data_IF_197427832770
#
_entry.id   IF_197427832770
#
_cell.length_a   1.000
_cell.length_b   1.000
_cell.length_c   1.000
_cell.angle_alpha   90.00
_cell.angle_beta   90.00
_cell.angle_gamma   90.00
#
_symmetry.space_group_name_H-M   'P 1'
#
loop_
_entity.id
_entity.type
_entity.pdbx_description
1 polymer ?
#
# COMPACT_ATOMS: atom_id res chain seq x y z
N UNK A 1 -19.44 9.99 -22.58
CA UNK A 1 -18.40 8.80 -22.34
C UNK A 1 -17.03 9.29 -20.97
N UNK A 2 -16.41 10.68 -22.26
CA UNK A 2 -15.08 10.99 -21.19
C UNK A 2 -15.54 11.87 -19.52
N UNK A 3 -16.88 11.97 -19.61
CA UNK A 3 -17.03 12.31 -18.35
C UNK A 3 -17.34 11.73 -17.07
N UNK A 4 -18.25 10.85 -16.92
CA UNK A 4 -18.98 9.86 -15.98
C UNK A 4 -17.25 8.95 -15.62
N UNK A 5 -16.43 8.20 -16.96
CA UNK A 5 -15.10 7.82 -16.32
C UNK A 5 -14.16 9.02 -15.61
N UNK A 6 -14.13 10.17 -15.49
CA UNK A 6 -13.22 11.30 -14.66
C UNK A 6 -14.39 11.25 -13.58
N UNK A 7 -15.10 11.41 -13.56
CA UNK A 7 -16.06 11.25 -12.11
C UNK A 7 -16.48 9.82 -11.09
N UNK A 8 -15.91 8.40 -11.89
CA UNK A 8 -15.89 7.22 -11.54
C UNK A 8 -14.49 7.50 -11.03
N UNK A 9 -13.19 8.36 -11.90
CA UNK A 9 -12.15 7.56 -11.02
C UNK A 9 -11.52 8.39 -9.96
N UNK A 10 -12.33 9.97 -9.85
CA UNK A 10 -12.38 10.74 -8.54
C UNK A 10 -13.27 10.26 -6.97
N UNK A 11 -14.69 9.55 -7.70
CA UNK A 11 -14.89 9.28 -6.32
C UNK A 11 -13.86 7.82 -5.89
N UNK A 12 -13.53 6.88 -6.36
CA UNK A 12 -12.76 6.16 -6.37
C UNK A 12 -11.25 6.35 -5.75
N UNK A 13 -11.17 7.38 -5.76
CA UNK A 13 -9.46 7.95 -5.59
C UNK A 13 -9.95 8.94 -4.04
N UNK A 14 -11.31 9.12 -3.66
CA UNK A 14 -11.55 9.86 -2.79
C UNK A 14 -11.97 8.50 -1.63
N UNK A 15 -12.57 7.42 -2.11
CA UNK A 15 -12.89 6.36 -0.81
C UNK A 15 -11.50 5.67 -0.85
N UNK A 16 -11.24 5.76 -1.80
CA UNK A 16 -9.50 5.05 -1.48
C UNK A 16 -8.35 5.69 -0.24
N UNK A 17 -8.25 7.08 -0.70
CA UNK A 17 -7.52 8.15 0.26
C UNK A 17 -8.76 7.80 1.88
N UNK A 18 -9.78 7.83 1.93
CA UNK A 18 -10.91 7.86 3.19
C UNK A 18 -10.63 6.77 3.99
N UNK A 19 -10.44 5.34 2.91
CA UNK A 19 -10.31 4.34 3.53
C UNK A 19 -8.88 4.06 3.88
N UNK A 20 -7.92 4.93 3.20
CA UNK A 20 -6.49 4.42 4.04
C UNK A 20 -6.62 5.53 5.51
N UNK A 21 -6.90 6.66 5.33
CA UNK A 21 -7.00 7.73 6.84
C UNK A 21 -7.44 6.63 7.51
N UNK A 22 -8.62 5.89 7.40
CA UNK A 22 -9.71 5.31 8.53
C UNK A 22 -8.61 4.47 9.18
N UNK A 23 -8.27 3.09 8.37
CA UNK A 23 -7.11 2.18 8.67
C UNK A 23 -6.07 2.55 9.22
N UNK A 24 -5.27 4.03 8.86
CA UNK A 24 -4.47 4.51 9.67
C UNK A 24 -4.84 4.80 11.02
N UNK A 25 -5.72 5.82 10.89
CA UNK A 25 -6.18 6.25 12.70
C UNK A 25 -6.56 5.20 13.50
N UNK A 26 -7.39 3.84 12.89
CA UNK A 26 -7.78 2.85 13.40
C UNK A 26 -6.55 1.82 14.15
N UNK A 27 -5.37 1.65 13.60
CA UNK A 27 -4.20 1.51 13.26
C UNK A 27 -3.54 1.68 14.94
N UNK A 28 -3.50 3.03 14.53
CA UNK A 28 -2.89 3.51 15.99
C UNK A 28 -3.42 3.50 17.24
N UNK A 29 -5.05 3.36 17.05
CA UNK A 29 -5.55 3.21 18.41
C UNK A 29 -5.89 2.02 19.21
N UNK A 30 -6.18 0.87 18.61
CA UNK A 30 -6.37 -0.37 18.67
C UNK A 30 -5.60 -1.63 18.68
N UNK A 31 -4.76 -1.54 17.36
CA UNK A 31 -3.67 -2.44 17.38
C UNK A 31 -2.05 -2.30 18.05
N UNK A 32 -1.71 -1.28 18.59
CA UNK A 32 -0.58 -0.73 19.00
C UNK A 32 0.69 -0.59 18.00
N UNK A 33 0.63 -0.70 16.85
CA UNK A 33 1.55 -0.14 15.45
C UNK A 33 2.08 -0.41 14.54
N UNK A 34 2.02 -1.66 14.43
CA UNK A 34 2.88 -2.04 13.04
C UNK A 34 2.18 -3.31 12.05
N UNK A 35 1.29 -3.93 12.70
CA UNK A 35 0.78 -4.75 11.65
C UNK A 35 0.00 -3.84 10.83
N UNK A 36 -0.56 -2.97 11.03
CA UNK A 36 -2.11 -2.28 10.37
C UNK A 36 -1.12 -0.78 9.66
N UNK A 37 0.10 -0.37 10.17
CA UNK A 37 0.78 0.78 9.46
C UNK A 37 0.85 -0.47 7.64
N UNK A 38 1.19 -1.17 7.61
CA UNK A 38 1.02 -2.28 6.39
C UNK A 38 -0.08 -2.32 5.64
N UNK A 39 -1.33 -2.47 6.35
CA UNK A 39 -2.32 -2.78 6.05
C UNK A 39 -3.23 -1.30 5.63
N UNK A 40 -3.09 -0.30 6.33
CA UNK A 40 -3.14 1.13 6.00
C UNK A 40 -2.89 1.80 4.32
N UNK A 41 -1.44 1.28 4.23
CA UNK A 41 -0.89 2.07 3.03
C UNK A 41 -0.95 1.22 2.03
N UNK A 42 -0.16 -0.42 2.20
CA UNK A 42 -0.11 -1.21 1.32
C UNK A 42 -1.19 -1.39 0.60
N UNK A 43 -1.87 -2.25 1.33
CA UNK A 43 -3.12 -3.20 1.09
C UNK A 43 -4.18 -2.01 0.15
N UNK A 44 -4.70 -1.07 0.42
CA UNK A 44 -5.38 -0.10 -0.61
C UNK A 44 -4.67 0.35 -1.51
N UNK A 45 -3.48 0.75 -1.65
CA UNK A 45 -2.52 0.41 -2.37
C UNK A 45 -2.67 -0.16 -3.94
N UNK A 46 -2.61 -1.19 -3.30
CA UNK A 46 -2.92 -2.70 -3.97
C UNK A 46 -3.78 -2.86 -4.53
N UNK A 47 -5.08 -2.84 -3.90
CA UNK A 47 -6.36 -2.74 -4.27
C UNK A 47 -6.65 -1.44 -5.53
N UNK A 48 -5.99 -0.36 -4.88
CA UNK A 48 -5.82 0.44 -5.99
C UNK A 48 -5.78 0.66 -7.13
N UNK A 49 -4.16 -0.30 -7.36
CA UNK A 49 -3.64 -0.73 -8.56
C UNK A 49 -3.87 -1.81 -9.43
N UNK A 50 -5.36 -2.35 -8.93
CA UNK A 50 -5.65 -3.11 -9.90
C UNK A 50 -7.45 -2.61 -10.27
N UNK A 51 -7.96 -1.45 -9.98
CA UNK A 51 -8.75 -0.79 -9.95
C UNK A 51 -8.88 -0.04 -11.01
N UNK A 52 -8.09 1.01 -10.78
CA UNK A 52 -7.80 2.10 -11.24
C UNK A 52 -6.29 2.27 -12.16
N UNK A 53 -6.76 3.19 -13.00
CA UNK A 53 -5.21 3.63 -13.98
C UNK A 53 -4.19 4.26 -13.46
N UNK A 54 -3.15 4.10 -14.13
CA UNK A 54 -1.83 4.50 -13.58
C UNK A 54 -1.66 5.60 -12.63
N UNK A 55 -2.49 6.68 -13.69
CA UNK A 55 -2.02 8.24 -13.17
C UNK A 55 -3.05 8.32 -11.59
N UNK A 56 -4.39 7.93 -11.67
CA UNK A 56 -5.09 7.83 -10.44
C UNK A 56 -4.36 6.94 -9.36
N UNK A 57 -3.85 6.08 -9.67
CA UNK A 57 -2.72 5.29 -8.74
C UNK A 57 -1.96 6.12 -7.85
N UNK A 58 -0.94 6.85 -8.79
CA UNK A 58 -0.04 8.05 -8.65
C UNK A 58 -0.37 8.93 -7.64
N UNK A 59 -1.52 9.74 -8.10
CA UNK A 59 -2.31 10.94 -7.23
C UNK A 59 -3.08 10.12 -6.19
N UNK A 60 -3.33 8.75 -5.97
CA UNK A 60 -3.53 8.30 -5.00
C UNK A 60 -2.74 7.77 -3.84
N UNK A 61 -1.33 7.49 -4.33
CA UNK A 61 -0.29 7.51 -3.45
C UNK A 61 0.45 8.62 -2.96
N UNK A 62 0.26 9.91 -3.61
CA UNK A 62 1.00 10.67 -3.43
C UNK A 62 0.07 11.50 -2.22
N UNK A 63 -0.90 11.43 -2.19
CA UNK A 63 -2.16 12.10 -1.41
C UNK A 63 -2.16 11.14 0.33
N UNK A 64 -2.20 9.76 -0.05
CA UNK A 64 -1.93 9.16 0.69
C UNK A 64 -0.96 9.19 2.18
N UNK A 65 0.57 9.32 1.31
CA UNK A 65 1.45 9.40 1.63
C UNK A 65 1.74 10.32 2.21
N UNK A 66 0.68 11.80 2.24
CA UNK A 66 0.61 13.50 2.27
C UNK A 66 0.11 12.69 3.85
N UNK A 67 -1.16 12.49 3.74
CA UNK A 67 -1.77 12.38 4.96
C UNK A 67 -1.36 11.66 6.08
N UNK A 68 -0.65 10.58 5.59
CA UNK A 68 0.00 9.76 7.10
C UNK A 68 1.35 10.99 7.73
N UNK A 69 2.16 11.65 6.60
CA UNK A 69 2.94 12.46 7.01
C UNK A 69 2.02 13.33 8.35
N UNK A 70 0.91 14.15 7.67
CA UNK A 70 0.27 14.83 8.72
C UNK A 70 -0.50 14.47 9.95
N UNK A 71 -0.77 12.69 9.29
CA UNK A 71 -1.40 12.36 10.77
C UNK A 71 -0.87 12.49 12.02
N UNK A 72 0.26 12.18 11.79
CA UNK A 72 2.27 11.88 12.10
C UNK A 72 2.38 13.09 12.94
N UNK A 73 1.54 14.25 12.56
CA UNK A 73 1.84 15.30 13.46
C UNK A 73 3.60 16.08 12.60
N UNK A 74 3.37 15.99 11.84
CA UNK A 74 4.84 16.86 11.02
C UNK A 74 6.31 16.54 11.94
N UNK A 75 6.38 15.48 12.75
CA UNK A 75 7.44 15.19 13.57
C UNK A 75 8.42 14.48 12.00
N UNK A 76 9.42 15.02 11.83
CA UNK A 76 10.73 14.62 10.68
C UNK A 76 11.07 13.03 11.10
N UNK A 77 11.15 12.53 12.48
CA UNK A 77 11.83 11.67 12.60
C UNK A 77 10.94 10.27 13.06
N UNK A 78 9.52 10.71 13.07
CA UNK A 78 8.43 9.90 12.62
C UNK A 78 8.25 9.65 12.01
N UNK A 79 7.78 10.79 10.73
CA UNK A 79 8.14 10.60 9.21
C UNK A 79 8.52 9.43 8.75
N UNK A 80 10.38 9.44 9.10
CA UNK A 80 11.63 8.91 8.32
C UNK A 80 11.18 7.56 8.74
N UNK A 81 10.32 6.83 10.14
CA UNK A 81 10.26 6.05 10.14
C UNK A 81 9.09 5.07 9.05
N UNK A 82 8.24 6.36 8.55
CA UNK A 82 7.29 5.50 7.94
C UNK A 82 7.67 5.47 6.22
N UNK A 83 8.58 6.19 5.64
CA UNK A 83 9.42 6.22 4.22
C UNK A 83 9.89 4.66 3.77
N UNK A 84 9.89 3.65 4.58
CA UNK A 84 9.86 2.24 3.82
C UNK A 84 9.05 1.83 3.52
N UNK A 85 7.42 1.76 3.97
CA UNK A 85 6.17 1.88 3.88
C UNK A 85 5.77 2.28 2.78
N UNK A 86 6.11 3.42 2.46
CA UNK A 86 5.76 4.67 1.73
C UNK A 86 6.26 3.98 -0.08
N UNK A 87 7.51 3.50 0.13
CA UNK A 87 8.17 3.16 -1.05
C UNK A 87 7.61 1.79 -1.53
N UNK A 88 7.85 0.57 -0.26
CA UNK A 88 6.51 -0.68 -0.29
C UNK A 88 5.67 -0.41 -1.18
N UNK A 89 4.79 0.81 -0.79
CA UNK A 89 3.34 1.04 -1.37
C UNK A 89 3.68 1.43 -3.09
N UNK A 90 4.59 1.90 -2.98
CA UNK A 90 4.90 2.67 -4.61
C UNK A 90 5.41 1.43 -5.26
N UNK A 91 6.10 0.45 -4.77
CA UNK A 91 7.07 -0.23 -5.63
C UNK A 91 6.10 -1.37 -6.20
N UNK A 92 5.49 -2.03 -4.92
CA UNK A 92 4.25 -2.87 -4.97
C UNK A 92 3.30 -2.51 -5.68
N UNK A 93 2.60 -1.31 -5.48
CA UNK A 93 1.64 -0.91 -6.38
C UNK A 93 1.73 -0.86 -7.90
N UNK A 94 3.00 -0.25 -8.35
CA UNK A 94 3.41 0.08 -9.86
C UNK A 94 3.78 -1.06 -10.02
N UNK A 95 3.92 -2.59 -9.75
CA UNK A 95 4.61 -3.60 -9.79
C UNK A 95 3.26 -4.28 -10.45
N UNK A 96 2.29 -4.65 -9.59
CA UNK A 96 0.67 -4.99 -10.19
C UNK A 96 0.48 -4.28 -11.33
N UNK A 97 0.26 -2.82 -10.94
CA UNK A 97 -0.55 -2.24 -12.32
C UNK A 97 0.54 -2.51 -14.12
N UNK A 98 2.09 -2.80 -13.81
CA UNK A 98 2.58 -3.63 -14.88
C UNK A 98 2.65 -4.97 -15.18
N UNK A 99 2.20 -6.11 -14.17
CA UNK A 99 2.08 -7.26 -14.02
C UNK A 99 1.10 -8.05 -14.37
N UNK A 100 0.29 -6.84 -14.06
CA UNK A 100 -1.39 -7.84 -13.86
C UNK A 100 -1.74 -8.35 -15.47
N UNK A 101 -1.30 -7.71 -16.73
CA UNK A 101 -1.82 -8.18 -18.22
C UNK A 101 -0.82 -9.32 -18.15
N UNK A 102 0.47 -9.13 -17.47
CA UNK A 102 1.36 -10.64 -17.88
C UNK A 102 0.96 -12.00 -17.67
N UNK A 103 -0.09 -11.59 -16.33
CA UNK A 103 -0.51 -12.83 -15.64
C UNK A 103 -1.68 -13.05 -15.99
N UNK A 104 -2.33 -12.71 -17.28
CA UNK A 104 -3.65 -12.94 -17.62
C UNK A 104 -4.84 -12.58 -16.80
N UNK A 105 -4.43 -11.04 -15.84
CA UNK A 105 -5.41 -10.98 -15.04
C UNK A 105 -5.67 -11.99 -13.65
N UNK A 106 -4.48 -12.30 -13.66
CA UNK A 106 -4.15 -13.46 -12.75
C UNK A 106 -4.09 -12.38 -11.12
N UNK A 107 -5.11 -12.30 -10.21
CA UNK A 107 -4.93 -11.19 -9.21
C UNK A 107 -3.80 -11.44 -7.62
N UNK A 108 -4.08 -13.22 -8.03
CA UNK A 108 -3.32 -13.52 -6.86
C UNK A 108 -2.03 -13.89 -6.75
N UNK A 109 -1.53 -14.41 -8.27
CA UNK A 109 -0.47 -14.15 -8.88
C UNK A 109 0.51 -12.55 -8.53
N UNK A 110 -0.50 -11.69 -9.00
CA UNK A 110 0.41 -10.51 -9.17
C UNK A 110 0.20 -9.83 -7.64
N UNK A 111 -0.60 -10.06 -7.06
CA UNK A 111 -0.33 -9.74 -5.41
C UNK A 111 1.02 -10.18 -4.90
N UNK A 112 0.51 -11.62 -4.68
CA UNK A 112 2.14 -12.18 -4.14
C UNK A 112 3.33 -11.90 -4.93
N UNK A 113 3.52 -11.68 -6.39
CA UNK A 113 4.74 -11.10 -6.81
C UNK A 113 5.04 -9.51 -5.93
N UNK A 114 4.15 -8.71 -5.91
CA UNK A 114 4.35 -7.25 -5.70
C UNK A 114 4.33 -7.17 -3.81
N UNK A 115 3.74 -8.45 -3.30
CA UNK A 115 4.09 -8.02 -1.80
C UNK A 115 5.64 -8.78 -1.58
N UNK A 116 6.47 -9.80 -2.39
CA UNK A 116 7.41 -9.70 -1.76
C UNK A 116 8.65 -8.82 -2.38
N UNK A 117 8.30 -8.63 -3.78
CA UNK A 117 8.97 -7.44 -4.32
C UNK A 117 8.73 -6.13 -3.44
N UNK A 118 7.98 -5.89 -2.90
CA UNK A 118 7.08 -4.70 -2.27
C UNK A 118 8.03 -4.98 -1.29
N UNK A 119 8.28 -5.81 -0.43
CA UNK A 119 9.14 -6.35 1.11
C UNK A 119 10.62 -6.33 0.63
N UNK A 120 10.90 -6.39 -0.42
CA UNK A 120 12.30 -6.26 -0.88
C UNK A 120 12.85 -5.19 -1.00
N UNK A 121 11.83 -4.33 -1.32
CA UNK A 121 12.07 -2.53 -1.52
C UNK A 121 12.10 -1.96 0.27
N UNK A 122 11.20 -2.68 0.90
CA UNK A 122 10.67 -1.71 2.05
C UNK A 122 12.31 -2.43 2.95
N UNK A 123 12.89 -3.67 2.96
CA UNK A 123 14.03 -3.40 3.65
C UNK A 123 15.34 -3.14 2.89
N UNK A 124 15.73 -3.12 2.06
CA UNK A 124 16.43 -2.25 0.64
C UNK A 124 16.16 -0.88 1.24
N UNK A 125 15.17 -0.25 1.51
CA UNK A 125 15.23 1.44 1.97
C UNK A 125 15.40 1.27 3.29
N UNK A 126 15.14 0.39 4.69
CA UNK A 126 15.27 0.74 5.77
C UNK A 126 16.65 0.07 6.13
N UNK A 127 17.54 -0.24 5.09
CA UNK A 127 19.01 -0.29 5.77
C UNK A 127 19.62 0.52 4.95
N UNK A 128 19.46 1.29 3.52
CA UNK A 128 20.09 2.62 3.59
C UNK A 128 19.44 3.55 4.42
N UNK A 129 18.43 3.92 4.74
CA UNK A 129 18.34 4.82 6.15
C UNK A 129 18.28 4.54 7.25
N UNK A 130 18.70 3.35 8.08
CA UNK A 130 19.12 3.46 8.88
C UNK A 130 20.55 3.28 9.46
N UNK A 131 21.09 2.24 8.57
CA UNK A 131 22.74 1.78 8.42
C UNK A 131 23.36 2.99 7.33
N UNK A 132 23.09 3.37 6.35
CA UNK A 132 23.86 3.97 5.39
C UNK A 132 23.70 5.46 5.76
N UNK A 133 22.61 5.88 5.73
CA UNK A 133 22.15 7.41 6.08
C UNK A 133 22.32 8.30 7.49
N UNK A 134 21.60 7.63 8.21
CA UNK A 134 21.65 7.88 9.83
C UNK A 134 22.65 7.12 10.25
N UNK A 135 23.48 6.09 9.99
CA UNK A 135 24.55 5.41 10.37
C UNK A 135 24.09 5.16 12.51
N UNK A 136 23.03 4.39 12.20
CA UNK A 136 22.47 4.42 13.99
C UNK A 136 22.59 2.42 14.01
N UNK A 137 23.34 1.72 12.68
CA UNK A 137 23.24 0.27 12.86
C UNK A 137 22.11 -0.17 13.54
N UNK A 138 21.21 -0.10 13.25
CA UNK A 138 19.95 -0.81 14.35
C UNK A 138 19.31 -1.86 13.18
N UNK A 139 19.45 -1.89 11.70
CA UNK A 139 18.87 -2.32 10.58
C UNK A 139 18.42 -3.76 10.95
N UNK A 140 19.43 -4.63 11.95
CA UNK A 140 18.82 -5.93 12.41
C UNK A 140 17.83 -6.04 13.17
N UNK A 141 17.69 -4.97 14.03
CA UNK A 141 16.21 -4.73 14.80
C UNK A 141 14.95 -4.57 14.06
N UNK A 142 14.99 -3.71 13.40
CA UNK A 142 14.40 -3.32 12.16
C UNK A 142 13.64 -4.47 11.40
N UNK A 143 14.48 -4.98 11.21
CA UNK A 143 14.39 -6.07 9.89
C UNK A 143 13.29 -7.23 11.17
N UNK A 144 13.84 -7.40 12.43
CA UNK A 144 13.42 -8.48 13.16
C UNK A 144 11.94 -8.17 13.42
N UNK A 145 11.70 -7.11 13.84
CA UNK A 145 10.46 -6.40 14.48
C UNK A 145 9.50 -6.35 12.78
N UNK A 146 10.01 -5.77 11.75
CA UNK A 146 8.70 -5.86 10.84
C UNK A 146 8.49 -7.21 10.34
N UNK A 147 9.50 -8.23 10.35
CA UNK A 147 9.03 -9.71 10.26
C UNK A 147 8.31 -10.49 10.71
N UNK A 148 8.16 -9.76 12.50
CA UNK A 148 7.60 -10.73 12.79
C UNK A 148 6.10 -10.28 12.97
N UNK A 149 5.94 -9.18 12.84
CA UNK A 149 4.46 -8.09 13.10
C UNK A 149 3.99 -7.82 11.82
N UNK A 150 4.19 -8.39 10.58
CA UNK A 150 3.33 -7.68 9.48
C UNK A 150 2.90 -8.96 8.46
N UNK A 151 3.77 -10.18 8.78
CA UNK A 151 3.24 -11.34 8.40
C UNK A 151 1.62 -11.46 8.19
N UNK A 152 0.93 -11.43 8.75
CA UNK A 152 -0.86 -11.04 8.93
C UNK A 152 -0.85 -9.81 8.09
N UNK A 153 -0.33 -9.06 7.67
CA UNK A 153 -0.54 -7.48 7.03
C UNK A 153 -0.23 -8.27 5.19
N UNK A 154 0.91 -9.03 5.30
CA UNK A 154 1.52 -9.94 4.05
C UNK A 154 0.64 -10.62 3.20
N UNK A 155 -0.46 -11.79 4.14
CA UNK A 155 -0.86 -12.78 3.81
C UNK A 155 -2.34 -11.96 3.73
N UNK A 156 -2.68 -11.01 4.71
CA UNK A 156 -4.00 -10.00 3.79
C UNK A 156 -3.86 -9.66 2.36
N UNK A 157 -2.72 -9.05 2.20
CA UNK A 157 -2.39 -8.03 1.00
C UNK A 157 -2.55 -9.37 0.04
N UNK A 158 -1.99 -10.74 0.22
CA UNK A 158 -2.07 -11.54 -0.97
C UNK A 158 -3.13 -12.90 -1.19
N UNK A 159 -4.08 -12.78 -0.06
CA UNK A 159 -5.57 -13.44 -0.11
C UNK A 159 -6.65 -12.36 -0.68
N UNK A 160 -6.67 -11.33 0.64
CA UNK A 160 -8.16 -10.55 0.32
C UNK A 160 -8.08 -9.29 -0.15
N UNK A 161 -6.77 -8.87 -0.90
CA UNK A 161 -7.11 -8.06 -2.02
C UNK A 161 -7.44 -8.21 -2.93
N UNK A 162 -6.92 -9.55 -3.59
CA UNK A 162 -7.22 -10.54 -5.07
C UNK A 162 -8.71 -10.88 -4.92
N UNK A 163 -9.00 -11.07 -3.65
CA UNK A 163 -10.64 -11.51 -3.47
C UNK A 163 -11.74 -10.12 -3.33
N UNK A 164 -11.03 -9.31 -2.97
CA UNK A 164 -12.26 -7.86 -3.37
C UNK A 164 -11.92 -7.63 -4.39
N UNK A 165 -10.96 -7.48 -5.00
CA UNK A 165 -11.01 -7.13 -5.95
C UNK A 165 -11.96 -7.89 -6.82
N UNK A 166 -11.65 -9.10 -7.29
CA UNK A 166 -12.65 -9.98 -7.51
C UNK A 166 -14.34 -9.50 -7.71
N UNK A 167 -14.54 -9.61 -6.57
CA UNK A 167 -15.45 -9.38 -5.72
C UNK A 167 -16.46 -7.94 -6.02
N UNK A 168 -15.66 -6.67 -6.52
CA UNK A 168 -16.12 -5.84 -6.74
C UNK A 168 -16.11 -5.62 -8.53
N UNK A 169 -15.19 -6.51 -9.66
CA UNK A 169 -14.99 -6.63 -10.72
C UNK A 169 -16.62 -7.18 -11.25
N UNK A 170 -16.66 -8.10 -10.46
CA UNK A 170 -17.94 -9.46 -10.66
C UNK A 170 -19.23 -8.89 -10.35
N UNK A 171 -19.21 -7.80 -9.78
CA UNK A 171 -20.81 -6.96 -9.12
C UNK A 171 -20.68 -5.78 -10.13
N UNK A 172 -19.42 -4.95 -10.88
CA UNK A 172 -19.67 -3.99 -11.76
C UNK A 172 -20.36 -4.06 -13.17
N UNK A 173 -19.84 -5.60 -13.69
CA UNK A 173 -20.44 -6.69 -14.78
C UNK A 173 -22.14 -6.71 -14.98
N UNK A 174 -22.11 -7.25 -13.46
CA UNK A 174 -23.89 -7.25 -13.51
C UNK A 174 -24.34 -5.45 -13.57
N UNK A 175 -23.99 -4.95 -13.68
CA UNK A 175 -24.70 -3.55 -13.68
C UNK A 175 -24.57 -2.61 -14.94
N UNK A 176 -23.65 -3.43 -16.07
CA UNK A 176 -23.40 -3.21 -17.25
C UNK A 176 -24.49 -3.92 -18.38
#
# INVERSE_FOLDING_TARGET
>A
MKESVIKENIIVLFLGVFFSAILMILSNKFLNGMAVKFLGICAISYLMAFLVGKTVLLTYLLLSSAILIFLNGYKLESSIDYLPFVIEAFVGSYLISFIKNIFYNNELLSSFFAVIIGRISFFTTGFILYDVILKKGIFNGFLISHLNNEVVGMIFCVIFVPFICYSIKKNTIMWT
#
